data_IF_729740207237
#
_entry.id   IF_729740207237
#
_cell.length_a   1.000
_cell.length_b   1.000
_cell.length_c   1.000
_cell.angle_alpha   90.00
_cell.angle_beta   90.00
_cell.angle_gamma   90.00
#
_symmetry.space_group_name_H-M   'P 1'
#
loop_
_entity.id
_entity.type
_entity.pdbx_description
1 polymer ?
#
# COMPACT_ATOMS: atom_id res chain seq x y z
N UNK A 1 -23.91 0.19 12.87
CA UNK A 1 -23.03 1.23 13.04
C UNK A 1 -21.65 0.89 13.45
N UNK A 2 -21.47 0.80 14.63
CA UNK A 2 -19.84 0.26 14.36
C UNK A 2 -19.07 -0.19 12.88
N UNK A 3 -19.72 -1.07 12.32
CA UNK A 3 -18.98 -1.52 11.07
C UNK A 3 -18.87 -0.86 9.89
N UNK A 4 -19.88 0.65 9.93
CA UNK A 4 -19.54 1.51 8.74
C UNK A 4 -18.77 2.23 9.16
N UNK A 5 -18.97 2.31 10.20
CA UNK A 5 -17.77 3.86 10.86
C UNK A 5 -16.35 3.06 9.98
N UNK A 6 -15.94 1.74 10.90
CA UNK A 6 -14.62 0.95 10.69
C UNK A 6 -14.38 0.62 9.21
N UNK A 7 -15.45 0.61 8.22
CA UNK A 7 -15.26 0.71 6.66
C UNK A 7 -14.63 2.23 5.79
N UNK A 8 -15.48 3.26 6.53
CA UNK A 8 -15.24 4.45 6.32
C UNK A 8 -13.86 4.98 6.93
N UNK A 9 -13.62 4.44 8.05
CA UNK A 9 -12.18 4.92 8.32
C UNK A 9 -10.97 4.17 7.66
N UNK A 10 -11.29 2.63 7.12
CA UNK A 10 -10.35 1.65 5.78
C UNK A 10 -10.59 3.02 4.54
N UNK A 11 -11.55 3.07 4.41
CA UNK A 11 -11.61 4.24 3.17
C UNK A 11 -10.61 5.41 3.38
N UNK A 12 -10.69 5.93 4.10
CA UNK A 12 -9.56 7.28 4.36
C UNK A 12 -8.21 7.11 4.05
N UNK A 13 -8.09 5.34 5.12
CA UNK A 13 -6.46 4.81 5.26
C UNK A 13 -5.99 4.21 3.40
N UNK A 14 -6.45 3.97 2.92
CA UNK A 14 -6.49 3.35 1.50
C UNK A 14 -6.89 4.80 0.31
N UNK A 15 -7.56 5.73 0.67
CA UNK A 15 -7.50 6.77 0.18
C UNK A 15 -6.36 8.05 0.16
N UNK A 16 -5.24 7.80 1.40
CA UNK A 16 -4.28 8.81 1.66
C UNK A 16 -3.52 7.76 0.72
N UNK A 17 -3.12 6.16 1.09
CA UNK A 17 -1.95 5.68 0.32
C UNK A 17 -2.58 5.85 -1.25
N UNK A 18 -3.20 5.40 -1.73
CA UNK A 18 -3.85 6.09 -3.40
C UNK A 18 -3.08 7.42 -3.77
N UNK A 19 -3.98 8.12 -3.11
CA UNK A 19 -3.89 9.85 -3.51
C UNK A 19 -2.54 9.62 -3.40
N UNK A 20 -1.46 9.65 -2.37
CA UNK A 20 0.22 10.09 -2.33
C UNK A 20 1.06 9.33 -3.97
N UNK A 21 0.59 8.04 -3.68
CA UNK A 21 1.11 6.73 -4.33
C UNK A 21 0.93 7.60 -5.87
N UNK A 22 -0.17 7.94 -6.54
CA UNK A 22 -0.64 8.06 -8.03
C UNK A 22 0.41 9.84 -7.82
N UNK A 23 0.79 10.12 -7.00
CA UNK A 23 1.06 11.87 -6.84
C UNK A 23 2.58 11.37 -7.38
N UNK A 24 3.50 10.50 -6.55
CA UNK A 24 4.54 10.09 -7.05
C UNK A 24 4.87 9.79 -8.15
N UNK A 25 4.14 8.63 -8.46
CA UNK A 25 3.91 8.13 -9.91
C UNK A 25 3.33 8.81 -10.89
N UNK A 26 2.74 9.76 -10.78
CA UNK A 26 2.69 11.10 -11.73
C UNK A 26 4.19 12.00 -12.25
N UNK A 27 4.83 12.06 -10.90
CA UNK A 27 6.19 13.02 -10.72
C UNK A 27 6.94 11.88 -11.76
N UNK A 28 7.62 10.68 -11.29
CA UNK A 28 8.39 9.45 -11.48
C UNK A 28 8.01 9.40 -13.03
N UNK A 29 6.89 9.20 -13.37
CA UNK A 29 6.68 8.05 -14.53
C UNK A 29 5.85 9.33 -15.47
N UNK A 30 5.58 10.29 -15.41
CA UNK A 30 5.05 11.31 -15.93
C UNK A 30 3.49 10.56 -17.11
N UNK A 31 3.78 10.63 -18.12
CA UNK A 31 3.00 10.03 -19.43
C UNK A 31 2.45 8.64 -19.30
N UNK A 32 3.51 7.78 -18.28
CA UNK A 32 4.15 6.56 -18.58
C UNK A 32 3.39 5.83 -17.28
N UNK A 33 2.58 6.83 -16.18
CA UNK A 33 1.70 6.35 -15.49
C UNK A 33 0.66 6.14 -15.23
N UNK A 34 -0.07 4.88 -14.91
CA UNK A 34 -1.97 4.91 -14.99
C UNK A 34 -2.17 5.14 -13.54
N UNK A 35 -3.02 6.09 -13.63
CA UNK A 35 -3.28 6.27 -12.08
C UNK A 35 -3.91 4.50 -11.50
N UNK A 36 -3.53 4.60 -10.26
CA UNK A 36 -4.26 3.37 -9.68
C UNK A 36 -5.59 3.53 -8.68
N UNK A 37 -6.65 3.01 -9.13
CA UNK A 37 -7.75 3.49 -8.02
C UNK A 37 -7.61 2.05 -6.81
N UNK A 38 -8.71 2.68 -5.99
CA UNK A 38 -9.61 1.71 -5.16
C UNK A 38 -9.13 -0.23 -5.88
N UNK A 39 -10.23 -0.40 -6.65
CA UNK A 39 -9.08 -1.97 -6.54
C UNK A 39 -8.05 -2.42 -7.14
N UNK A 40 -7.41 -1.94 -7.44
CA UNK A 40 -5.76 -2.14 -8.17
C UNK A 40 -5.11 -2.17 -6.77
N UNK A 41 -5.16 -1.26 -5.95
CA UNK A 41 -4.49 -0.82 -4.56
C UNK A 41 -5.08 -2.64 -3.86
N UNK A 42 -6.02 -2.65 -3.81
CA UNK A 42 -6.44 -3.54 -2.49
C UNK A 42 -6.02 -4.82 -3.27
N UNK A 43 -5.99 -5.20 -4.52
CA UNK A 43 -5.00 -6.04 -5.10
C UNK A 43 -4.02 -6.05 -4.87
N UNK A 44 -2.94 -4.84 -4.67
CA UNK A 44 -1.77 -4.68 -4.64
C UNK A 44 -1.56 -5.63 -3.05
N UNK A 45 -2.17 -4.69 -2.08
CA UNK A 45 -1.92 -5.12 -0.68
C UNK A 45 -2.11 -6.30 -0.31
N UNK A 46 -3.30 -7.24 -1.21
CA UNK A 46 -3.61 -8.24 -0.93
C UNK A 46 -2.42 -9.75 -1.37
N UNK A 47 -1.82 -9.32 -2.38
CA UNK A 47 -0.36 -9.80 -2.76
C UNK A 47 0.96 -9.40 -1.52
N UNK A 48 1.19 -8.37 -1.48
CA UNK A 48 2.03 -8.29 -0.01
C UNK A 48 1.55 -8.76 0.87
N UNK A 49 0.22 -9.16 1.38
CA UNK A 49 -0.74 -10.22 2.38
C UNK A 49 0.16 -11.95 2.11
N UNK A 50 0.06 -11.76 0.55
CA UNK A 50 0.13 -13.48 0.56
C UNK A 50 1.67 -13.42 0.20
N UNK A 51 2.38 -12.63 0.08
CA UNK A 51 3.97 -12.70 0.03
C UNK A 51 4.40 -13.49 1.43
N UNK A 52 3.62 -12.73 2.19
CA UNK A 52 3.80 -13.36 3.93
C UNK A 52 3.40 -14.62 4.43
N UNK A 53 2.55 -14.90 3.57
CA UNK A 53 1.64 -16.21 3.86
C UNK A 53 2.64 -17.50 2.94
N UNK A 54 2.58 -17.24 1.99
CA UNK A 54 3.82 -18.05 1.55
C UNK A 54 5.37 -18.42 1.95
N UNK A 55 5.80 -17.26 2.78
CA UNK A 55 6.60 -17.31 3.34
C UNK A 55 8.23 -17.12 2.66
N UNK A 56 7.86 -16.32 1.45
CA UNK A 56 8.69 -16.01 0.26
C UNK A 56 9.56 -14.74 0.40
N UNK A 57 10.04 -14.31 1.86
CA UNK A 57 10.35 -13.28 2.03
C UNK A 57 11.88 -13.13 1.21
N UNK A 58 12.23 -14.18 1.16
CA UNK A 58 13.75 -14.68 0.60
C UNK A 58 13.87 -15.00 -0.82
N UNK A 59 12.12 -14.64 -1.85
CA UNK A 59 12.39 -15.00 -3.02
C UNK A 59 12.57 -13.95 -3.97
N UNK A 60 13.00 -14.28 -4.80
CA UNK A 60 12.74 -13.01 -5.88
C UNK A 60 11.41 -12.64 -6.37
N UNK A 61 11.09 -11.74 -6.16
CA UNK A 61 9.61 -11.15 -6.88
C UNK A 61 9.02 -11.25 -8.60
N UNK A 62 10.74 -11.41 -9.01
CA UNK A 62 10.70 -12.56 -10.67
C UNK A 62 10.27 -14.19 -10.34
N UNK A 63 10.66 -14.73 -8.86
CA UNK A 63 10.57 -15.96 -8.65
C UNK A 63 8.99 -16.16 -8.88
N UNK A 64 8.52 -15.81 -7.86
CA UNK A 64 6.72 -15.47 -7.54
C UNK A 64 5.85 -15.10 -8.48
N UNK A 65 6.40 -14.96 -9.66
CA UNK A 65 5.60 -14.47 -10.88
C UNK A 65 5.93 -15.68 -11.99
N UNK A 66 6.82 -16.35 -11.98
CA UNK A 66 7.18 -17.34 -13.08
C UNK A 66 6.23 -18.16 -13.23
N UNK A 67 6.04 -18.16 -14.56
CA UNK A 67 5.17 -19.66 -14.91
C UNK A 67 5.96 -21.33 -14.84
N UNK A 68 6.70 -21.45 -14.79
CA UNK A 68 7.68 -22.37 -14.07
C UNK A 68 7.28 -22.97 -12.58
N UNK A 69 7.98 -22.04 -11.78
CA UNK A 69 8.41 -22.00 -10.56
C UNK A 69 7.52 -21.22 -9.47
N UNK A 70 6.85 -20.55 -10.18
CA UNK A 70 5.76 -19.21 -9.39
C UNK A 70 4.73 -19.61 -9.32
N UNK A 71 3.97 -18.50 -8.73
CA UNK A 71 2.10 -19.16 -8.36
C UNK A 71 1.22 -18.41 -8.76
N UNK A 72 0.83 -19.30 -9.30
CA UNK A 72 -0.34 -18.49 -10.56
C UNK A 72 -1.18 -17.64 -9.76
N UNK A 73 -1.49 -17.53 -9.04
CA UNK A 73 -2.30 -16.68 -7.88
C UNK A 73 -1.84 -15.44 -8.72
N UNK A 74 -0.67 -15.24 -8.24
CA UNK A 74 -0.12 -13.40 -8.36
C UNK A 74 -0.42 -13.05 -10.01
N UNK A 75 0.16 -13.96 -11.00
CA UNK A 75 -0.30 -13.86 -12.49
C UNK A 75 -1.74 -13.47 -12.42
N UNK A 76 -2.50 -14.39 -12.06
CA UNK A 76 -4.17 -14.08 -12.03
C UNK A 76 -4.56 -12.51 -10.97
N UNK A 77 -4.02 -12.24 -10.38
CA UNK A 77 -4.31 -10.69 -9.79
C UNK A 77 -3.81 -9.41 -10.53
N UNK A 78 -2.42 -9.56 -10.87
CA UNK A 78 -1.82 -8.66 -11.05
C UNK A 78 -0.38 -8.94 -11.94
N UNK A 79 -0.06 -8.61 -13.12
CA UNK A 79 1.12 -8.46 -13.60
C UNK A 79 2.35 -7.80 -12.80
N UNK A 80 3.78 -8.81 -12.67
CA UNK A 80 4.82 -8.63 -12.33
C UNK A 80 5.01 -7.04 -12.37
N UNK A 81 5.11 -6.56 -13.55
CA UNK A 81 5.71 -5.12 -13.75
C UNK A 81 4.74 -4.02 -13.45
N UNK A 82 3.48 -4.29 -13.61
CA UNK A 82 2.26 -3.21 -12.43
C UNK A 82 2.61 -3.67 -10.87
N UNK A 83 2.89 -5.08 -10.63
CA UNK A 83 3.11 -4.91 -8.87
C UNK A 83 4.54 -4.03 -8.54
N UNK A 84 5.62 -4.20 -9.33
CA UNK A 84 6.28 -3.50 -8.86
C UNK A 84 6.82 -2.04 -9.30
N UNK A 85 5.94 -1.78 -10.18
CA UNK A 85 5.79 -0.07 -10.36
C UNK A 85 4.65 0.50 -9.55
N UNK A 86 3.71 -0.43 -8.62
CA UNK A 86 3.25 0.33 -7.82
C UNK A 86 4.44 0.15 -6.24
N UNK A 87 5.11 -0.87 -6.18
CA UNK A 87 6.00 -1.07 -5.12
C UNK A 87 6.76 0.29 -5.11
N UNK A 88 7.17 0.75 -5.90
CA UNK A 88 8.04 1.76 -6.04
C UNK A 88 7.63 2.68 -5.67
N UNK A 89 6.55 3.30 -6.47
CA UNK A 89 6.19 4.49 -6.47
C UNK A 89 5.11 4.59 -4.87
N UNK A 90 5.27 3.32 -3.74
CA UNK A 90 4.42 3.49 -2.95
C UNK A 90 4.40 4.52 -2.20
N UNK A 91 4.13 5.54 -1.90
CA UNK A 91 3.97 6.80 -1.09
C UNK A 91 3.09 7.04 -0.16
N UNK A 92 3.38 7.03 1.44
CA UNK A 92 2.53 7.69 2.67
C UNK A 92 2.10 9.28 2.67
N UNK A 93 2.85 10.06 1.91
CA UNK A 93 2.86 11.28 2.20
C UNK A 93 2.99 12.40 1.02
N UNK A 94 2.39 13.49 1.19
CA UNK A 94 2.81 14.58 0.48
C UNK A 94 4.16 14.76 -0.03
N UNK A 95 4.87 14.12 -0.94
CA UNK A 95 6.48 14.08 -1.25
C UNK A 95 6.92 15.71 -1.74
N UNK A 96 5.74 16.63 -2.08
CA UNK A 96 6.14 17.72 -2.26
C UNK A 96 6.84 18.23 -0.88
N UNK A 97 6.52 17.79 0.07
CA UNK A 97 7.20 18.19 1.40
C UNK A 97 9.04 18.50 1.39
N UNK A 98 10.00 17.61 0.67
CA UNK A 98 11.22 17.24 0.79
C UNK A 98 12.11 18.41 0.88
N UNK A 99 11.07 19.96 1.02
CA UNK A 99 11.93 20.62 1.04
C UNK A 99 11.81 21.25 2.73
N UNK A 100 11.34 20.86 3.46
CA UNK A 100 11.48 21.57 4.87
C UNK A 100 11.63 19.76 5.84
N UNK A 101 13.04 20.03 6.50
CA UNK A 101 13.59 19.01 7.14
C UNK A 101 12.70 19.60 8.95
N UNK A 102 11.82 18.62 8.98
CA UNK A 102 10.50 18.65 9.80
C UNK A 102 11.83 17.88 11.34
N UNK A 103 11.37 18.42 11.99
CA UNK A 103 12.12 17.43 13.20
C UNK A 103 11.09 16.43 13.77
N UNK A 104 10.01 16.04 12.67
CA UNK A 104 9.32 14.61 13.27
C UNK A 104 10.15 13.52 12.07
N UNK A 105 10.71 12.76 12.75
CA UNK A 105 11.20 11.41 12.03
C UNK A 105 10.25 10.55 11.37
N UNK A 106 8.70 10.99 11.97
CA UNK A 106 7.83 10.12 11.32
C UNK A 106 6.67 10.77 10.34
N UNK A 107 7.19 12.10 10.00
CA UNK A 107 6.18 12.87 8.89
C UNK A 107 6.07 11.77 7.63
N UNK A 108 6.82 11.27 6.93
CA UNK A 108 6.51 10.73 5.77
C UNK A 108 5.45 9.48 6.26
N UNK A 109 5.21 9.18 7.21
CA UNK A 109 4.25 7.61 8.02
C UNK A 109 3.11 8.81 8.76
N UNK A 110 2.93 10.05 9.26
CA UNK A 110 2.29 10.64 10.35
C UNK A 110 1.13 10.38 9.47
N UNK A 111 0.54 11.21 8.38
CA UNK A 111 -0.72 10.94 7.99
C UNK A 111 -1.70 9.18 8.22
N UNK A 112 -0.94 8.48 7.85
CA UNK A 112 -1.28 7.26 7.72
C UNK A 112 -1.10 6.54 9.44
N UNK A 113 -0.44 6.98 10.04
CA UNK A 113 -0.56 6.34 11.65
C UNK A 113 -1.84 7.45 12.15
N UNK A 114 -2.02 8.44 12.31
CA UNK A 114 -2.49 9.15 12.67
C UNK A 114 -4.16 8.65 12.69
N UNK A 115 -4.46 7.91 11.21
CA UNK A 115 -5.67 7.56 10.41
C UNK A 115 -6.03 6.00 11.64
N UNK A 116 -4.41 5.01 11.68
CA UNK A 116 -4.61 3.43 12.27
C UNK A 116 -4.57 3.51 13.27
N UNK A 117 -4.15 4.75 14.53
CA UNK A 117 -3.74 4.37 15.46
C UNK A 117 -5.18 3.92 16.35
N UNK A 118 -6.55 5.17 16.05
CA UNK A 118 -7.68 5.13 16.76
C UNK A 118 -8.31 3.77 16.54
N UNK A 119 -8.21 3.21 14.85
CA UNK A 119 -8.57 2.21 14.41
C UNK A 119 -8.13 1.02 15.35
N UNK A 120 -7.03 1.33 15.74
CA UNK A 120 -6.57 -0.37 16.15
C UNK A 120 -7.06 -0.39 17.67
N UNK A 121 -7.12 0.94 18.49
CA UNK A 121 -7.54 1.20 19.79
C UNK A 121 -8.95 0.85 19.85
N UNK A 122 -10.20 1.03 19.17
CA UNK A 122 -11.47 1.14 18.96
C UNK A 122 -11.93 -0.78 18.81
N UNK A 123 -10.58 -1.30 18.04
CA UNK A 123 -10.46 -2.45 17.51
C UNK A 123 -10.63 -3.75 18.06
N UNK A 124 -9.97 -3.19 19.54
CA UNK A 124 -9.50 -4.47 21.06
C UNK A 124 -9.68 -3.78 22.64
N UNK A 125 -10.02 -4.34 22.87
CA UNK A 125 -10.43 -4.34 24.55
C UNK A 125 -9.44 -4.96 25.06
N UNK A 126 -8.61 -4.49 25.88
CA UNK A 126 -7.50 -5.55 27.22
C UNK A 126 -8.13 -5.83 27.61
N UNK A 127 -7.70 -7.56 28.12
CA UNK A 127 -8.00 -7.89 29.37
C UNK A 127 -7.10 -7.76 30.47
N UNK A 128 -7.55 -7.42 31.62
CA UNK A 128 -6.60 -6.90 32.71
C UNK A 128 -5.92 -7.80 33.70
#
# INVERSE_FOLDING_TARGET
MVLAEQELELRNLLEVIRKWTNVEGEVVYKDKWKEIGHSELKKFIGLIIFIDVYKSKHENVTQLWSQEDGRQIFNKIMSQGKFQQILQMLCLDATARRKKRSDDKLESIREVLEIWNPNLQDGYVPSS
#
